data_IF_833438973122
#
_entry.id   IF_833438973122
#
_cell.length_a   1.000
_cell.length_b   1.000
_cell.length_c   1.000
_cell.angle_alpha   90.00
_cell.angle_beta   90.00
_cell.angle_gamma   90.00
#
_symmetry.space_group_name_H-M   'P 1'
#
loop_
_entity.id
_entity.type
_entity.pdbx_description
1 polymer ?
#
# COMPACT_ATOMS: atom_id res chain seq x y z
N UNK A 1 -13.77 -14.43 20.47
CA UNK A 1 -14.51 -14.45 19.46
C UNK A 1 -12.46 -13.82 18.56
N UNK A 2 -12.50 -14.30 17.40
CA UNK A 2 -11.29 -13.93 17.06
C UNK A 2 -11.54 -12.43 15.92
N UNK A 3 -10.83 -11.66 15.69
CA UNK A 3 -10.68 -9.99 15.43
C UNK A 3 -10.80 -10.82 13.81
N UNK A 4 -11.37 -9.70 13.10
CA UNK A 4 -11.17 -10.25 11.18
C UNK A 4 -9.72 -9.59 10.95
N UNK A 5 -9.68 -9.56 10.21
CA UNK A 5 -8.09 -9.02 9.87
C UNK A 5 -8.05 -7.36 9.58
N UNK A 6 -9.40 -6.98 9.00
CA UNK A 6 -10.07 -5.75 8.84
C UNK A 6 -9.99 -4.69 10.11
N UNK A 7 -10.31 -4.96 11.08
CA UNK A 7 -10.45 -5.41 12.95
C UNK A 7 -9.01 -5.14 13.11
N UNK A 8 -7.98 -5.50 13.10
CA UNK A 8 -6.91 -5.84 13.20
C UNK A 8 -6.05 -4.36 12.41
N UNK A 9 -6.30 -4.31 11.22
CA UNK A 9 -5.67 -3.08 10.56
C UNK A 9 -6.29 -1.97 11.18
N UNK A 10 -7.53 -2.02 11.64
CA UNK A 10 -8.25 -0.34 12.17
C UNK A 10 -7.76 0.28 13.55
N UNK A 11 -7.12 -1.50 14.38
CA UNK A 11 -6.59 -1.19 15.71
C UNK A 11 -5.09 -0.36 15.42
N UNK A 12 -4.52 -1.12 14.65
CA UNK A 12 -3.27 -0.91 14.26
C UNK A 12 -3.16 0.63 14.01
N UNK A 13 -4.30 1.29 13.22
CA UNK A 13 -4.07 2.74 12.72
C UNK A 13 -4.63 3.54 13.69
N UNK A 14 -5.50 2.76 14.36
CA UNK A 14 -5.73 3.78 16.03
C UNK A 14 -4.77 3.72 16.88
N UNK A 15 -4.13 2.93 17.05
CA UNK A 15 -3.23 3.12 18.09
C UNK A 15 -2.10 4.02 17.62
N UNK A 16 -1.65 3.85 16.39
CA UNK A 16 -0.78 5.18 15.28
C UNK A 16 -1.36 6.07 15.86
N UNK A 17 -2.12 6.23 15.43
CA UNK A 17 -2.87 7.65 15.16
C UNK A 17 -3.17 8.96 16.92
N UNK A 18 -3.59 7.56 17.98
CA UNK A 18 -3.50 8.04 18.88
C UNK A 18 -1.85 8.56 19.69
N UNK A 19 -1.21 7.50 19.41
CA UNK A 19 0.20 7.59 19.43
C UNK A 19 1.19 8.82 18.99
N UNK A 20 1.11 9.13 17.96
CA UNK A 20 1.37 10.61 17.14
C UNK A 20 0.58 11.50 17.54
N UNK A 21 -0.78 11.41 18.09
CA UNK A 21 -1.46 12.93 18.58
C UNK A 21 -0.51 13.11 20.41
N UNK A 22 -0.22 12.16 20.52
CA UNK A 22 0.06 12.11 22.13
C UNK A 22 1.88 12.38 22.19
N UNK A 23 2.21 12.27 20.91
CA UNK A 23 3.54 12.43 20.87
C UNK A 23 4.66 11.39 21.12
N UNK A 24 4.51 10.41 21.62
CA UNK A 24 4.74 9.08 22.27
C UNK A 24 5.25 7.99 20.97
N UNK A 25 4.74 8.47 19.39
CA UNK A 25 4.94 7.48 18.58
C UNK A 25 6.81 6.78 18.23
N UNK A 26 7.41 7.90 18.22
CA UNK A 26 9.11 7.50 18.51
C UNK A 26 9.20 6.78 19.44
N UNK A 27 9.24 6.56 20.70
CA UNK A 27 9.17 5.66 22.24
C UNK A 27 8.67 4.66 21.71
N UNK A 28 7.23 4.51 21.34
CA UNK A 28 6.71 3.09 20.70
C UNK A 28 7.14 2.30 19.56
N UNK A 29 8.53 3.15 18.71
CA UNK A 29 8.75 2.45 17.41
C UNK A 29 7.90 2.18 16.06
N UNK A 30 7.31 3.42 16.25
CA UNK A 30 7.01 3.62 15.01
C UNK A 30 7.81 4.33 13.83
N UNK A 31 7.25 4.18 13.12
CA UNK A 31 8.62 4.72 11.85
C UNK A 31 8.45 6.22 11.93
N UNK A 32 10.24 7.04 12.14
CA UNK A 32 10.24 8.16 12.69
C UNK A 32 10.05 8.78 11.32
N UNK A 33 10.26 8.78 9.95
CA UNK A 33 9.98 9.08 8.84
C UNK A 33 8.87 9.35 8.33
N UNK A 34 8.18 9.86 7.34
CA UNK A 34 7.02 9.67 6.34
C UNK A 34 5.93 8.80 7.37
N UNK A 35 5.77 8.48 8.85
CA UNK A 35 5.00 7.92 9.43
C UNK A 35 4.07 7.52 8.73
N UNK A 36 3.16 8.38 8.79
CA UNK A 36 1.60 8.74 8.05
C UNK A 36 1.83 7.87 7.13
N UNK A 37 2.29 8.29 6.23
CA UNK A 37 2.69 7.24 4.75
C UNK A 37 2.87 6.31 4.29
N UNK A 38 3.55 5.64 5.31
CA UNK A 38 4.30 4.39 5.31
C UNK A 38 2.79 3.46 5.95
N UNK A 39 2.53 4.17 7.45
CA UNK A 39 1.32 2.88 8.11
C UNK A 39 0.16 3.15 6.78
N UNK A 40 -0.30 4.19 6.37
CA UNK A 40 -1.48 4.06 4.77
C UNK A 40 -0.99 3.11 3.79
N UNK A 41 -0.04 3.16 3.55
CA UNK A 41 0.63 2.42 2.56
C UNK A 41 0.83 0.45 2.99
N UNK A 42 0.82 0.45 3.92
CA UNK A 42 1.28 -1.16 4.29
C UNK A 42 -0.48 -1.42 4.89
N UNK A 43 -1.59 0.01 5.64
CA UNK A 43 -2.72 -0.59 5.67
C UNK A 43 -3.66 -0.83 4.14
N UNK A 44 -3.18 0.07 3.62
CA UNK A 44 -3.71 0.03 1.77
C UNK A 44 -3.71 -1.70 1.09
N UNK A 45 -2.22 -1.89 1.48
CA UNK A 45 -1.57 -3.53 1.26
C UNK A 45 -2.54 -4.95 1.73
N UNK A 46 -2.47 -4.35 3.21
CA UNK A 46 -3.00 -5.60 3.78
C UNK A 46 -4.36 -5.38 3.56
N UNK A 47 -5.19 -4.48 2.96
CA UNK A 47 -6.65 -3.96 2.42
C UNK A 47 -6.71 -4.94 1.08
N UNK A 48 -5.94 -4.22 0.24
CA UNK A 48 -6.02 -5.58 -0.81
C UNK A 48 -6.16 -6.80 -1.02
N UNK A 49 -5.29 -7.61 0.27
CA UNK A 49 -5.48 -8.99 0.21
C UNK A 49 -6.69 -9.31 0.85
N UNK A 50 -7.92 -8.69 1.96
CA UNK A 50 -8.62 -8.67 2.12
C UNK A 50 -10.17 -8.51 1.27
N UNK A 51 -9.72 -7.48 0.19
CA UNK A 51 -10.88 -7.36 -1.06
C UNK A 51 -10.72 -8.64 -1.80
N UNK A 52 -9.14 -9.08 -2.66
CA UNK A 52 -9.04 -9.97 -2.66
C UNK A 52 -9.51 -11.13 -2.69
N UNK A 53 -9.56 -11.62 -1.23
CA UNK A 53 -9.98 -12.85 -0.87
C UNK A 53 -11.61 -13.32 -1.22
N UNK A 54 -12.40 -11.54 -0.20
CA UNK A 54 -13.82 -11.18 -1.08
C UNK A 54 -14.42 -11.35 -1.63
N UNK A 55 -13.89 -11.13 -2.78
CA UNK A 55 -14.47 -10.77 -4.02
C UNK A 55 -12.82 -11.75 -5.58
N UNK A 56 -13.37 -12.63 -5.19
CA UNK A 56 -12.57 -13.78 -5.99
C UNK A 56 -12.46 -13.59 -7.55
N UNK A 57 -13.54 -13.22 -8.57
CA UNK A 57 -13.75 -12.46 -9.82
C UNK A 57 -13.06 -11.21 -9.84
N UNK A 58 -12.73 -10.63 -9.09
CA UNK A 58 -11.88 -8.96 -8.99
C UNK A 58 -10.45 -9.63 -9.52
N UNK A 59 -9.55 -8.66 -10.07
CA UNK A 59 -8.47 -8.95 -9.54
C UNK A 59 -7.36 -7.22 -8.96
N UNK A 60 -7.96 -7.54 -7.67
CA UNK A 60 -6.83 -6.84 -7.04
C UNK A 60 -5.84 -6.74 -6.72
N UNK A 61 -5.27 -5.85 -6.84
CA UNK A 61 -3.86 -5.67 -6.23
C UNK A 61 -3.35 -4.65 -6.12
N UNK A 62 -2.57 -4.32 -5.34
CA UNK A 62 -1.50 -3.25 -5.30
C UNK A 62 -0.45 -2.68 -5.88
N UNK A 63 0.25 -1.42 -6.25
CA UNK A 63 1.58 -1.32 -6.89
C UNK A 63 1.75 -0.06 -6.19
N UNK A 64 3.05 -0.54 -6.02
CA UNK A 64 4.25 0.92 -5.91
C UNK A 64 5.13 0.69 -7.70
N UNK A 65 4.80 2.29 -8.27
CA UNK A 65 5.19 2.92 -9.00
C UNK A 65 6.65 3.12 -9.13
N UNK A 66 7.26 2.88 -8.11
CA UNK A 66 8.66 3.57 -7.97
C UNK A 66 8.45 5.09 -7.59
N UNK A 67 10.12 5.68 -7.45
CA UNK A 67 10.23 6.92 -7.50
C UNK A 67 9.86 8.02 -8.79
N UNK A 68 9.04 8.31 -8.92
CA UNK A 68 8.37 9.01 -9.69
C UNK A 68 8.16 10.85 -9.94
N UNK A 69 8.32 11.13 -11.05
CA UNK A 69 8.60 12.69 -10.80
C UNK A 69 7.27 13.60 -11.04
N UNK A 70 6.65 13.80 -9.91
CA UNK A 70 5.65 14.27 -9.36
C UNK A 70 5.67 15.75 -8.67
N UNK A 71 4.50 16.44 -8.50
CA UNK A 71 4.94 17.09 -7.58
C UNK A 71 4.88 17.13 -6.22
N UNK A 72 4.19 15.66 -5.72
CA UNK A 72 4.39 14.70 -4.43
C UNK A 72 6.36 14.59 -3.92
N UNK A 73 6.53 14.42 -4.91
CA UNK A 73 8.46 14.42 -4.99
C UNK A 73 8.98 15.53 -5.44
N UNK A 74 8.27 16.80 -5.00
CA UNK A 74 8.89 18.24 -5.46
C UNK A 74 10.02 17.76 -7.33
N UNK A 75 9.30 16.93 -7.85
CA UNK A 75 9.93 16.77 -9.27
C UNK A 75 11.12 15.88 -9.08
N UNK A 76 11.47 15.61 -7.96
CA UNK A 76 13.00 14.74 -7.47
C UNK A 76 12.93 13.50 -8.14
N UNK A 77 12.00 12.88 -8.28
CA UNK A 77 11.90 11.19 -8.45
C UNK A 77 12.68 10.77 -9.51
N UNK A 78 12.78 9.67 -9.71
CA UNK A 78 14.12 9.11 -10.90
C UNK A 78 13.18 8.87 -12.15
N UNK A 79 12.19 8.34 -12.34
CA UNK A 79 11.40 7.53 -13.36
C UNK A 79 10.22 8.95 -13.60
N UNK A 80 9.52 9.18 -15.34
CA UNK A 80 9.01 9.66 -15.67
C UNK A 80 7.78 9.57 -15.37
N UNK A 81 6.81 10.37 -15.46
CA UNK A 81 5.05 10.06 -14.91
C UNK A 81 4.79 8.67 -15.87
N UNK A 82 5.26 9.08 -17.21
CA UNK A 82 4.98 7.28 -17.99
C UNK A 82 5.63 6.28 -17.55
N UNK A 83 6.56 6.58 -17.37
CA UNK A 83 7.74 5.12 -16.43
C UNK A 83 6.93 4.45 -15.25
N UNK A 84 6.22 5.79 -14.71
CA UNK A 84 6.21 4.83 -13.35
C UNK A 84 4.55 4.42 -13.62
N UNK A 85 3.86 4.89 -14.84
CA UNK A 85 1.59 4.40 -14.85
C UNK A 85 2.45 3.16 -15.08
N UNK A 86 3.37 2.89 -15.88
CA UNK A 86 3.69 1.58 -16.34
C UNK A 86 2.98 -0.04 -15.62
N UNK A 87 3.40 0.24 -14.56
CA UNK A 87 3.12 -0.89 -13.50
C UNK A 87 1.32 -0.61 -13.69
N UNK A 88 0.90 0.26 -12.63
CA UNK A 88 -0.31 0.43 -12.15
C UNK A 88 -1.58 -0.18 -13.49
N UNK A 89 -0.94 0.63 -14.94
CA UNK A 89 -1.41 -0.17 -16.56
C UNK A 89 -1.50 -1.36 -16.69
N UNK A 90 -0.10 -1.73 -16.31
CA UNK A 90 -0.31 -3.33 -16.63
C UNK A 90 -1.26 -4.05 -15.78
N UNK A 91 -1.43 -3.62 -14.16
CA UNK A 91 -2.11 -4.32 -14.01
C UNK A 91 -3.47 -4.30 -13.49
N UNK A 92 -3.58 -2.81 -14.13
CA UNK A 92 -5.36 -2.74 -14.78
C UNK A 92 -5.77 -3.10 -16.09
N UNK A 93 -4.88 -3.67 -16.52
CA UNK A 93 -5.25 -4.75 -18.32
C UNK A 93 -4.69 -6.40 -17.62
N UNK A 94 -4.41 -6.72 -16.64
CA UNK A 94 -4.69 -8.38 -16.68
C UNK A 94 -6.01 -9.03 -17.25
N UNK A 95 -5.23 -10.11 -17.51
CA UNK A 95 -6.83 -10.76 -17.91
C UNK A 95 -7.34 -11.49 -17.23
N UNK A 96 -9.04 -11.83 -17.01
CA UNK A 96 -9.64 -12.69 -15.78
C UNK A 96 -8.75 -13.33 -15.27
N UNK A 97 -8.10 -14.47 -15.42
CA UNK A 97 -7.31 -15.74 -15.02
C UNK A 97 -6.47 -15.12 -14.40
N UNK A 98 -5.90 -13.78 -14.77
CA UNK A 98 -4.62 -13.09 -13.71
C UNK A 98 -4.46 -13.43 -12.29
N UNK A 99 -3.31 -13.02 -11.74
CA UNK A 99 -2.82 -13.11 -10.35
C UNK A 99 -4.11 -11.67 -9.94
N UNK A 100 -4.55 -11.70 -8.13
CA UNK A 100 -4.67 -11.34 -7.51
C UNK A 100 -4.35 -11.27 -5.97
N UNK A 101 -4.15 -10.30 -5.27
CA UNK A 101 -4.16 -10.15 -3.80
C UNK A 101 -2.60 -10.29 -3.52
N UNK A 102 -1.45 -9.57 -4.74
CA UNK A 102 -0.44 -9.04 -4.71
C UNK A 102 0.13 -8.09 -4.69
N UNK A 103 1.36 -7.93 -4.87
CA UNK A 103 2.36 -6.82 -3.91
C UNK A 103 3.16 -6.59 -5.30
N UNK A 104 2.82 -5.75 -6.32
CA UNK A 104 3.90 -5.31 -7.43
C UNK A 104 5.14 -3.97 -7.21
N UNK A 105 6.43 -4.31 -7.07
CA UNK A 105 6.90 -3.36 -7.50
C UNK A 105 7.14 -3.08 -9.02
N UNK A 106 7.06 -1.99 -9.40
CA UNK A 106 6.69 -1.75 -10.83
C UNK A 106 6.22 -2.46 -11.06
N UNK A 107 6.65 -3.32 -12.32
CA UNK A 107 6.38 -4.67 -13.37
C UNK A 107 6.25 -5.73 -12.49
N UNK A 108 6.93 -5.89 -11.68
CA UNK A 108 6.94 -7.41 -11.04
C UNK A 108 6.47 -8.00 -9.64
N UNK A 109 6.19 -8.94 -9.71
CA UNK A 109 6.03 -9.35 -8.29
C UNK A 109 6.50 -9.02 -7.13
N UNK A 110 6.22 -9.15 -6.66
CA UNK A 110 7.15 -9.03 -5.11
C UNK A 110 6.42 -9.36 -3.91
N UNK A 111 7.18 -9.43 -2.49
CA UNK A 111 6.76 -9.82 -1.54
C UNK A 111 5.93 -8.33 -0.75
N UNK A 112 5.57 -8.29 -0.33
CA UNK A 112 4.52 -7.60 1.07
C UNK A 112 5.22 -6.83 1.68
#
# INVERSE_FOLDING_TARGET
MLKTLQESIDQVLNEFLKDFKEGTFEAKGWPLFSSAYILSKAAMNANTRILAKKYPHFRDNCVSPGSVKTDMTYNTGILTVEEGAQGPVMVALLPDDGPSGLFFERKEVSSF
#
